data_IF_258381000702
#
_entry.id   IF_258381000702
#
_cell.length_a   1.000
_cell.length_b   1.000
_cell.length_c   1.000
_cell.angle_alpha   90.00
_cell.angle_beta   90.00
_cell.angle_gamma   90.00
#
_symmetry.space_group_name_H-M   'P 1'
#
loop_
_entity.id
_entity.type
_entity.pdbx_description
1 polymer ?
#
# COMPACT_ATOMS: atom_id res chain seq x y z
N UNK A 1 14.48 24.89 35.19
CA UNK A 1 14.02 24.45 33.72
C UNK A 1 12.92 24.00 33.94
N UNK A 2 12.37 25.05 33.90
CA UNK A 2 10.76 24.31 33.29
C UNK A 2 10.35 23.42 32.51
N UNK A 3 10.05 22.19 32.89
CA UNK A 3 9.60 21.10 32.01
C UNK A 3 8.54 21.66 30.96
N UNK A 4 8.51 22.20 29.67
CA UNK A 4 7.23 22.46 28.58
C UNK A 4 5.89 20.86 28.84
N UNK A 5 5.74 20.78 29.62
CA UNK A 5 4.43 19.57 29.72
C UNK A 5 3.73 20.59 29.05
N UNK A 6 4.13 19.93 27.94
CA UNK A 6 3.13 20.54 26.54
C UNK A 6 1.57 19.72 26.64
N UNK A 7 0.59 20.88 26.25
CA UNK A 7 -0.92 19.88 26.89
C UNK A 7 -1.08 19.05 26.11
N UNK A 8 -1.64 17.80 26.59
CA UNK A 8 -1.64 16.63 26.21
C UNK A 8 -2.69 16.55 25.39
N UNK A 9 -3.00 16.36 23.84
CA UNK A 9 -4.02 16.50 22.80
C UNK A 9 -4.09 15.01 22.21
N UNK A 10 -4.90 15.07 21.13
CA UNK A 10 -4.83 13.57 20.24
C UNK A 10 -4.62 14.74 18.73
N UNK A 11 -3.48 13.61 18.56
CA UNK A 11 -2.83 13.62 16.82
C UNK A 11 -3.51 12.20 15.90
N UNK A 12 -3.98 12.52 15.04
CA UNK A 12 -4.48 11.88 14.12
C UNK A 12 -4.35 11.71 12.73
N UNK A 13 -2.79 10.93 12.82
CA UNK A 13 -2.40 10.46 11.19
C UNK A 13 -3.47 9.62 10.20
N UNK A 14 -3.76 10.42 9.06
CA UNK A 14 -4.87 9.58 8.20
C UNK A 14 -3.50 9.96 7.33
N UNK A 15 -4.12 8.63 6.56
CA UNK A 15 -3.45 8.48 5.06
C UNK A 15 -3.99 7.93 3.78
N UNK A 16 -3.98 8.30 2.90
CA UNK A 16 -4.72 8.28 1.98
C UNK A 16 -4.10 7.75 1.06
N UNK A 17 -4.50 6.32 0.39
CA UNK A 17 -3.52 5.27 -0.46
C UNK A 17 -4.98 4.88 -1.74
N UNK A 18 -4.13 5.69 -2.69
CA UNK A 18 -5.32 5.65 -4.12
C UNK A 18 -3.92 5.48 -5.41
N UNK A 19 -4.99 4.36 -6.08
CA UNK A 19 -4.03 4.66 -7.39
C UNK A 19 -5.52 4.16 -8.58
N UNK A 20 -5.53 4.52 -9.76
CA UNK A 20 -6.89 4.38 -10.63
C UNK A 20 -6.23 2.71 -10.93
N UNK A 21 -7.15 2.62 -11.52
CA UNK A 21 -7.58 1.17 -12.35
C UNK A 21 -6.96 0.77 -13.61
N UNK A 22 -5.14 0.52 -13.14
CA UNK A 22 -4.33 0.22 -13.99
C UNK A 22 -4.23 -1.29 -14.72
N UNK A 23 -4.69 -2.25 -14.10
CA UNK A 23 -5.10 -3.53 -14.67
C UNK A 23 -5.20 -4.21 -16.23
N UNK A 24 -4.14 -4.50 -16.44
CA UNK A 24 -4.24 -4.63 -18.39
C UNK A 24 -3.98 -6.39 -18.57
N UNK A 25 -5.30 -7.43 -18.33
CA UNK A 25 -4.86 -9.04 -18.77
C UNK A 25 -4.60 -9.28 -19.58
N UNK A 26 -4.86 -8.33 -20.82
CA UNK A 26 -4.28 -8.91 -21.85
C UNK A 26 -3.04 -8.56 -22.19
N UNK A 27 -2.21 -7.99 -21.60
CA UNK A 27 -0.63 -7.84 -21.56
C UNK A 27 0.12 -8.37 -20.49
N UNK A 28 1.12 -9.04 -21.30
CA UNK A 28 2.52 -9.54 -19.78
C UNK A 28 2.84 -8.12 -19.00
N UNK A 29 3.27 -7.13 -20.04
CA UNK A 29 4.01 -5.69 -19.30
C UNK A 29 3.11 -4.75 -20.20
N UNK A 30 2.94 -3.75 -19.03
CA UNK A 30 2.40 -2.75 -19.71
C UNK A 30 2.96 -1.36 -18.88
N UNK A 31 2.85 -0.32 -19.10
CA UNK A 31 4.01 0.69 -18.20
C UNK A 31 2.78 1.45 -17.31
N UNK A 32 2.27 1.86 -17.48
CA UNK A 32 0.55 2.17 -16.51
C UNK A 32 0.46 1.27 -15.03
N UNK A 33 0.75 -0.12 -15.34
CA UNK A 33 1.14 -1.55 -14.41
C UNK A 33 1.91 -1.00 -13.54
N UNK A 34 3.24 -0.44 -13.83
CA UNK A 34 4.56 -0.39 -13.28
C UNK A 34 4.11 0.88 -12.15
N UNK A 35 3.70 2.06 -12.23
CA UNK A 35 2.84 2.51 -11.14
C UNK A 35 2.28 1.96 -9.81
N UNK A 36 1.87 1.06 -10.26
CA UNK A 36 1.12 0.08 -8.51
C UNK A 36 2.15 -0.41 -8.54
N UNK A 37 3.15 -1.07 -9.45
CA UNK A 37 4.67 -1.95 -8.35
C UNK A 37 5.36 -1.14 -8.01
N UNK A 38 5.64 -0.24 -7.81
CA UNK A 38 6.19 0.91 -7.72
C UNK A 38 6.05 1.36 -6.24
N UNK A 39 4.36 1.45 -6.29
CA UNK A 39 3.63 1.93 -5.63
C UNK A 39 3.82 0.80 -3.80
N UNK A 40 3.75 -0.71 -4.57
CA UNK A 40 3.84 -1.76 -3.37
C UNK A 40 5.11 -1.48 -2.88
N UNK A 41 6.25 -1.77 -3.90
CA UNK A 41 7.49 -1.85 -3.52
C UNK A 41 8.15 -0.85 -2.48
N UNK A 42 7.79 0.77 -3.17
CA UNK A 42 8.40 1.82 -2.19
C UNK A 42 7.71 2.01 -1.06
N UNK A 43 6.12 2.13 -0.71
CA UNK A 43 5.48 2.24 0.15
C UNK A 43 4.63 1.63 0.58
N UNK A 44 3.57 1.04 -0.19
CA UNK A 44 2.91 0.06 0.98
C UNK A 44 3.55 -1.38 1.68
N UNK A 45 4.70 -2.02 1.13
CA UNK A 45 5.70 -2.64 1.44
C UNK A 45 6.28 -2.14 2.64
N UNK A 46 7.31 -1.05 2.70
CA UNK A 46 7.46 -0.55 3.72
C UNK A 46 6.79 0.05 4.86
N UNK A 47 5.45 0.26 4.56
CA UNK A 47 4.71 0.56 5.53
C UNK A 47 4.22 -0.49 7.02
N UNK A 48 3.93 -1.54 6.03
CA UNK A 48 3.50 -2.78 6.31
C UNK A 48 4.18 -3.26 7.61
N UNK A 49 5.49 -3.36 6.67
CA UNK A 49 6.57 -3.92 7.85
C UNK A 49 6.90 -2.87 8.63
N UNK A 50 6.94 -1.65 8.85
CA UNK A 50 6.94 -0.25 9.86
C UNK A 50 6.14 -0.59 10.49
N UNK A 51 4.79 -0.95 10.57
CA UNK A 51 3.89 -1.25 11.38
C UNK A 51 3.59 -2.38 12.21
N UNK A 52 4.16 -3.66 11.11
CA UNK A 52 4.72 -4.59 11.74
C UNK A 52 5.45 -4.82 12.92
N UNK A 53 6.49 -4.39 12.79
CA UNK A 53 7.66 -3.72 13.74
C UNK A 53 7.14 -3.35 15.16
N UNK A 54 6.63 -1.62 15.24
CA UNK A 54 6.44 -1.48 15.79
C UNK A 54 5.30 -1.81 16.81
N UNK A 55 4.49 -2.63 16.03
CA UNK A 55 3.14 -3.72 16.87
C UNK A 55 3.86 -4.48 17.60
N UNK A 56 4.85 -5.05 17.61
CA UNK A 56 6.02 -6.43 17.78
C UNK A 56 6.91 -6.08 19.03
N UNK A 57 7.53 -4.36 18.80
CA UNK A 57 8.32 -4.12 19.47
C UNK A 57 7.20 -3.55 20.79
N UNK A 58 6.05 -3.77 20.75
CA UNK A 58 5.17 -3.02 21.88
C UNK A 58 4.76 -1.45 21.87
N UNK A 59 5.32 -1.08 20.82
CA UNK A 59 5.11 0.36 20.51
C UNK A 59 3.65 0.96 20.14
N UNK A 60 2.98 1.16 21.43
CA UNK A 60 0.99 1.65 21.28
C UNK A 60 1.41 3.14 20.32
N UNK A 61 0.73 2.47 19.18
CA UNK A 61 0.39 4.11 18.01
C UNK A 61 -1.20 3.48 17.42
N UNK A 62 -1.70 4.86 17.13
CA UNK A 62 -3.01 4.50 16.62
C UNK A 62 -2.65 5.42 14.89
N UNK A 63 -3.07 4.67 13.83
CA UNK A 63 -3.41 5.39 12.54
C UNK A 63 -4.35 4.89 11.95
N UNK A 64 -4.89 5.90 10.70
CA UNK A 64 -6.01 5.48 9.99
C UNK A 64 -5.32 5.74 8.48
N UNK A 65 -5.68 4.48 7.91
CA UNK A 65 -5.46 3.90 6.55
C UNK A 65 -6.54 4.21 5.35
N UNK A 66 -7.03 5.28 4.40
CA UNK A 66 -8.09 4.89 3.50
C UNK A 66 -7.37 3.71 2.39
N UNK A 67 -7.88 2.76 1.87
CA UNK A 67 -7.43 2.32 0.86
C UNK A 67 -8.58 2.58 -0.09
N UNK A 68 -8.94 2.89 -1.34
CA UNK A 68 -9.49 3.25 -2.68
C UNK A 68 -9.93 1.76 -2.93
N UNK A 69 -10.96 1.64 -3.19
CA UNK A 69 -11.34 -0.14 -4.09
C UNK A 69 -11.06 0.06 -4.83
N UNK A 70 -10.70 0.69 -6.26
CA UNK A 70 -9.44 0.08 -7.44
C UNK A 70 -8.45 -0.19 -6.97
N UNK A 71 -7.43 0.46 -6.01
CA UNK A 71 -6.57 0.13 -5.04
C UNK A 71 -6.60 -1.48 -4.50
N UNK A 72 -7.49 -1.38 -3.79
CA UNK A 72 -8.34 -2.99 -3.05
C UNK A 72 -8.03 -4.05 -4.10
N UNK A 73 -8.71 -4.14 -4.90
CA UNK A 73 -9.16 -4.85 -5.93
C UNK A 73 -7.65 -5.02 -6.84
N UNK A 74 -7.04 -4.40 -7.38
CA UNK A 74 -5.64 -4.36 -7.66
C UNK A 74 -4.64 -5.76 -6.75
N UNK A 75 -5.04 -4.83 -5.21
CA UNK A 75 -3.80 -6.09 -4.74
C UNK A 75 -4.12 -7.02 -4.70
N UNK A 76 -5.43 -7.54 -4.72
CA UNK A 76 -5.85 -8.81 -4.68
C UNK A 76 -6.05 -9.62 -5.90
N UNK A 77 -6.04 -9.18 -6.75
CA UNK A 77 -5.95 -9.60 -8.38
C UNK A 77 -4.97 -10.61 -8.87
N UNK A 78 -5.25 -11.89 -8.92
CA UNK A 78 -3.97 -12.94 -9.03
C UNK A 78 -2.95 -12.61 -10.25
N UNK A 79 -3.44 -12.19 -11.54
CA UNK A 79 -2.69 -11.90 -12.59
C UNK A 79 -2.01 -10.46 -11.66
N UNK A 80 -2.43 -9.63 -11.18
CA UNK A 80 -1.86 -8.26 -10.98
C UNK A 80 -0.88 -8.45 -9.81
N UNK A 81 -0.83 -9.53 -8.79
CA UNK A 81 0.05 -10.38 -7.99
C UNK A 81 1.45 -11.03 -8.57
N UNK A 82 0.73 -12.19 -9.61
CA UNK A 82 1.57 -12.64 -10.51
C UNK A 82 2.62 -11.48 -11.41
N UNK A 83 2.00 -10.55 -11.63
CA UNK A 83 3.08 -9.63 -12.65
C UNK A 83 3.77 -8.72 -11.65
N UNK A 84 3.54 -8.34 -10.70
CA UNK A 84 4.19 -7.80 -9.49
C UNK A 84 5.55 -8.72 -8.93
N UNK A 85 4.94 -9.66 -8.75
CA UNK A 85 6.33 -10.83 -8.29
C UNK A 85 7.16 -11.04 -9.35
N UNK A 86 6.68 -11.29 -10.51
CA UNK A 86 7.67 -11.02 -11.49
C UNK A 86 8.73 -9.81 -12.03
N UNK A 87 7.96 -8.42 -11.49
CA UNK A 87 8.33 -7.14 -11.40
C UNK A 87 9.61 -7.34 -10.52
N UNK A 88 9.09 -7.48 -9.46
CA UNK A 88 10.34 -7.67 -7.69
C UNK A 88 11.47 -8.23 -8.10
N UNK A 89 11.38 -9.44 -9.01
CA UNK A 89 12.63 -10.61 -9.01
C UNK A 89 13.32 -10.05 -10.26
N UNK A 90 12.85 -9.43 -10.98
CA UNK A 90 13.79 -8.68 -12.42
C UNK A 90 14.88 -7.40 -11.06
N UNK A 91 13.61 -6.77 -10.42
CA UNK A 91 14.40 -5.63 -9.91
C UNK A 91 15.70 -6.23 -8.76
N UNK A 92 15.40 -7.48 -8.56
CA UNK A 92 16.31 -8.15 -7.47
C UNK A 92 17.64 -8.31 -8.33
N UNK A 93 17.19 -9.28 -9.70
CA UNK A 93 18.18 -9.38 -10.82
C UNK A 93 19.25 -8.09 -10.97
N UNK A 94 18.77 -6.98 -10.93
CA UNK A 94 19.34 -6.24 -11.56
C UNK A 94 20.13 -5.29 -11.03
N UNK A 95 19.71 -5.41 -8.80
CA UNK A 95 20.12 -4.75 -8.04
C UNK A 95 21.63 -5.62 -7.81
N UNK A 96 21.56 -7.04 -8.12
CA UNK A 96 22.51 -8.24 -8.05
C UNK A 96 23.21 -7.77 -8.63
N UNK A 97 23.34 -7.61 -10.10
CA UNK A 97 24.31 -7.12 -10.80
C UNK A 97 24.75 -5.85 -10.96
N UNK A 98 23.94 -5.08 -10.31
CA UNK A 98 24.79 -3.31 -9.91
C UNK A 98 25.72 -3.60 -8.96
N UNK A 99 25.34 -4.34 -7.78
CA UNK A 99 26.00 -4.61 -6.71
C UNK A 99 27.67 -4.86 -6.85
N UNK A 100 27.52 -6.08 -8.08
CA UNK A 100 29.04 -6.67 -8.53
C UNK A 100 29.28 -5.31 -9.45
N UNK A 101 28.83 -4.90 -10.22
CA UNK A 101 29.13 -4.06 -11.30
C UNK A 101 29.77 -2.61 -10.35
N UNK A 102 29.21 -2.47 -9.39
CA UNK A 102 30.15 -1.49 -7.91
C UNK A 102 31.01 -1.55 -7.49
N UNK A 103 31.51 -2.80 -7.25
CA UNK A 103 32.07 -3.44 -6.37
C UNK A 103 33.54 -2.90 -6.09
N UNK A 104 34.53 -2.53 -8.08
CA UNK A 104 35.22 -1.93 -7.55
C UNK A 104 35.23 -0.03 -8.04
N UNK A 105 34.30 0.20 -7.89
CA UNK A 105 33.44 1.61 -8.45
C UNK A 105 33.96 2.43 -6.63
N UNK A 106 33.50 4.15 -6.57
CA UNK A 106 33.40 4.82 -5.60
C UNK A 106 32.68 3.72 -4.65
N UNK A 107 32.80 3.40 -3.73
CA UNK A 107 32.58 2.71 -2.28
C UNK A 107 31.10 3.82 -1.98
N UNK A 108 30.88 4.88 -2.58
CA UNK A 108 29.68 5.22 -2.05
C UNK A 108 27.96 4.63 -2.84
N UNK A 109 28.76 4.44 -4.13
CA UNK A 109 27.49 3.72 -5.10
C UNK A 109 27.74 2.44 -5.21
N UNK A 110 28.73 1.79 -4.53
CA UNK A 110 28.63 0.14 -4.30
C UNK A 110 27.70 0.04 -2.92
N UNK A 111 27.48 1.34 -1.61
CA UNK A 111 26.66 1.38 -0.66
C UNK A 111 25.45 0.95 -1.17
N UNK A 112 25.25 2.27 -2.18
CA UNK A 112 23.76 2.49 -2.84
C UNK A 112 23.27 1.51 -3.36
N UNK A 113 24.23 0.42 -4.43
CA UNK A 113 23.65 -0.52 -4.77
C UNK A 113 23.02 -2.06 -3.86
N UNK A 114 23.95 -2.13 -3.11
CA UNK A 114 23.41 -2.83 -1.84
C UNK A 114 22.23 -2.60 -0.97
N UNK A 115 21.93 -0.95 -0.75
CA UNK A 115 20.80 -0.81 -0.45
C UNK A 115 19.62 -1.11 -0.97
N UNK A 116 19.56 -0.71 -2.51
CA UNK A 116 18.62 -1.30 -3.24
C UNK A 116 18.21 -2.95 -3.17
N UNK A 117 19.44 -3.70 -3.14
CA UNK A 117 19.40 -4.93 -3.26
C UNK A 117 18.88 -5.43 -1.98
N UNK A 118 19.03 -5.23 -1.29
CA UNK A 118 18.39 -5.34 0.23
C UNK A 118 17.35 -5.40 0.71
N UNK A 119 16.78 -3.73 -0.46
CA UNK A 119 15.28 -3.63 -0.36
C UNK A 119 14.56 -4.05 -0.99
N UNK A 120 15.01 -4.76 -2.17
CA UNK A 120 14.22 -5.83 -3.11
C UNK A 120 14.13 -6.66 -2.76
N UNK A 121 15.32 -7.28 -1.90
CA UNK A 121 15.16 -8.65 -1.23
C UNK A 121 13.93 -8.78 0.10
N UNK A 122 14.14 -8.18 0.76
CA UNK A 122 13.00 -7.62 1.98
C UNK A 122 11.85 -8.18 1.34
N UNK A 123 11.44 -7.14 0.42
CA UNK A 123 10.05 -6.54 -0.28
C UNK A 123 9.39 -8.01 -0.99
N UNK A 124 10.82 -8.44 -1.64
CA UNK A 124 10.17 -9.94 -2.29
C UNK A 124 9.78 -10.95 -1.01
N UNK A 125 10.65 -11.11 0.02
CA UNK A 125 10.48 -11.83 1.14
C UNK A 125 9.15 -11.44 1.94
N UNK A 126 8.41 -10.28 2.42
CA UNK A 126 7.44 -10.10 2.65
C UNK A 126 6.45 -10.39 1.70
N UNK A 127 6.45 -10.25 0.52
CA UNK A 127 5.32 -10.57 -0.43
C UNK A 127 5.55 -12.24 -0.72
N UNK A 128 6.31 -13.16 -0.85
CA UNK A 128 6.54 -14.28 -0.66
C UNK A 128 5.35 -14.82 0.70
N UNK A 129 6.25 -14.44 1.86
CA UNK A 129 5.53 -14.78 3.09
C UNK A 129 4.05 -14.38 3.34
N UNK A 130 3.32 -13.96 2.47
CA UNK A 130 1.95 -13.17 2.50
C UNK A 130 1.51 -13.92 1.15
N UNK A 131 1.82 -14.80 0.29
CA UNK A 131 1.40 -15.21 -0.52
C UNK A 131 0.80 -14.64 -1.50
N UNK A 132 1.62 -13.49 -1.47
CA UNK A 132 1.23 -12.30 -2.66
C UNK A 132 0.17 -11.16 -2.17
N UNK A 133 -0.68 -11.77 -1.08
CA UNK A 133 -1.41 -10.86 -0.83
C UNK A 133 -1.05 -9.97 0.23
N UNK A 134 -0.73 -8.84 0.19
CA UNK A 134 -0.28 -7.37 0.68
C UNK A 134 -1.38 -7.19 1.37
N UNK A 135 -2.60 -7.06 0.80
CA UNK A 135 -3.87 -6.63 1.88
C UNK A 135 -4.00 -6.97 3.20
N UNK A 136 -4.31 -8.80 2.66
CA UNK A 136 -3.92 -9.75 3.65
C UNK A 136 -3.17 -9.00 5.47
N UNK A 137 -1.79 -8.46 5.17
CA UNK A 137 -0.96 -8.10 5.68
C UNK A 137 -1.80 -7.04 6.77
N UNK A 138 -2.48 -5.99 5.83
CA UNK A 138 -2.86 -4.88 6.72
C UNK A 138 -4.13 -4.90 7.41
N UNK A 139 -4.91 -6.20 6.52
CA UNK A 139 -6.36 -6.61 7.69
C UNK A 139 -5.70 -7.08 8.72
N UNK A 140 -4.75 -7.78 8.96
CA UNK A 140 -3.99 -8.22 10.24
C UNK A 140 -3.83 -7.45 11.23
N UNK A 141 -3.08 -6.33 10.75
CA UNK A 141 -2.66 -4.97 11.80
C UNK A 141 -4.13 -4.05 11.89
N UNK A 142 -4.93 -4.11 11.00
CA UNK A 142 -6.44 -3.87 11.53
C UNK A 142 -7.49 -4.78 12.63
N UNK A 143 -7.22 -5.91 12.47
CA UNK A 143 -7.74 -6.46 13.45
C UNK A 143 -6.67 -6.73 14.96
N UNK A 144 -5.44 -6.20 15.03
CA UNK A 144 -4.87 -6.11 16.18
C UNK A 144 -5.17 -4.50 16.94
N UNK A 145 -5.90 -3.80 16.05
CA UNK A 145 -6.22 -2.48 16.78
C UNK A 145 -5.24 -1.35 16.24
N UNK A 146 -4.35 -1.75 16.07
CA UNK A 146 -3.43 -0.49 16.26
C UNK A 146 -3.66 0.52 14.79
N UNK A 147 -4.10 -0.10 13.89
CA UNK A 147 -4.36 0.30 12.28
C UNK A 147 -5.71 0.52 12.17
N UNK A 148 -6.65 1.43 12.03
CA UNK A 148 -8.09 1.56 11.45
C UNK A 148 -7.95 1.93 10.19
N UNK A 149 -8.48 0.62 9.03
CA UNK A 149 -8.80 0.83 7.57
C UNK A 149 -10.17 1.49 7.62
N UNK A 150 -10.44 2.44 6.52
CA UNK A 150 -11.67 2.78 5.74
C UNK A 150 -11.82 2.90 4.55
N UNK A 151 -12.43 2.99 3.89
CA UNK A 151 -12.54 3.10 2.41
C UNK A 151 -12.61 4.06 1.48
N UNK A 152 -12.99 4.85 0.57
CA UNK A 152 -13.17 5.89 -0.39
C UNK A 152 -14.05 6.04 -1.37
N UNK A 153 -14.85 6.63 -1.81
CA UNK A 153 -15.69 5.91 -2.99
C UNK A 153 -15.15 5.81 -4.40
N UNK A 154 -15.94 4.65 -5.08
CA UNK A 154 -15.77 3.81 -5.59
C UNK A 154 -14.94 3.81 -6.69
N UNK A 155 -14.86 5.03 -7.65
CA UNK A 155 -13.47 5.26 -8.51
C UNK A 155 -12.56 6.26 -8.00
N UNK A 156 -12.98 6.69 -6.73
CA UNK A 156 -12.23 8.24 -6.69
C UNK A 156 -12.85 9.69 -7.08
N UNK A 157 -14.02 9.34 -7.61
CA UNK A 157 -14.67 10.15 -8.84
C UNK A 157 -14.54 11.33 -7.66
N UNK A 158 -14.44 12.82 -7.80
CA UNK A 158 -14.56 13.93 -7.60
C UNK A 158 -16.50 14.24 -7.49
N UNK A 159 -16.61 13.69 -6.71
CA UNK A 159 -18.36 14.04 -6.02
C UNK A 159 -18.97 15.23 -6.74
N UNK A 160 -18.16 16.47 -6.10
CA UNK A 160 -19.34 17.27 -6.26
C UNK A 160 -19.88 17.86 -7.88
N UNK A 161 -19.39 17.13 -8.64
CA UNK A 161 -19.45 17.53 -10.15
C UNK A 161 -20.49 16.76 -10.54
N UNK A 162 -21.04 15.66 -9.79
CA UNK A 162 -22.37 14.47 -9.73
C UNK A 162 -23.59 15.14 -8.90
N UNK A 163 -23.15 16.64 -8.70
CA UNK A 163 -24.60 17.26 -7.76
C UNK A 163 -25.75 16.81 -8.44
N UNK A 164 -25.96 16.99 -9.75
CA UNK A 164 -27.59 17.01 -10.66
C UNK A 164 -27.74 15.74 -10.93
N UNK A 165 -26.87 14.56 -10.73
CA UNK A 165 -26.93 13.37 -10.32
C UNK A 165 -26.97 12.73 -9.33
N UNK A 166 -27.40 12.72 -8.03
CA UNK A 166 -27.29 12.37 -7.15
C UNK A 166 -27.41 10.41 -6.86
N UNK A 167 -28.36 9.71 -7.45
CA UNK A 167 -28.19 8.44 -7.98
C UNK A 167 -26.35 7.82 -8.32
N UNK A 168 -25.50 8.71 -9.00
CA UNK A 168 -24.21 8.58 -8.97
C UNK A 168 -23.49 8.46 -8.15
N UNK A 169 -23.46 9.36 -7.01
CA UNK A 169 -22.86 9.62 -5.81
C UNK A 169 -23.28 8.56 -4.89
N UNK A 170 -25.07 8.05 -4.63
CA UNK A 170 -25.12 7.14 -3.99
C UNK A 170 -24.35 5.63 -4.49
N UNK A 171 -24.39 5.73 -6.09
CA UNK A 171 -23.58 4.27 -6.74
C UNK A 171 -21.94 4.09 -6.14
N UNK A 172 -21.44 5.48 -6.11
CA UNK A 172 -19.82 5.75 -5.78
C UNK A 172 -20.13 5.59 -4.26
N UNK A 173 -20.65 5.72 -3.49
CA UNK A 173 -21.18 5.40 -2.03
C UNK A 173 -21.16 3.67 -1.54
N UNK A 174 -21.92 3.49 -2.09
CA UNK A 174 -22.76 1.91 -1.86
C UNK A 174 -21.25 0.93 -2.85
N UNK A 175 -21.13 0.96 -3.82
CA UNK A 175 -20.68 0.02 -4.27
C UNK A 175 -19.01 -0.05 -3.08
N UNK A 176 -18.60 1.09 -3.03
CA UNK A 176 -17.14 1.27 -1.99
C UNK A 176 -17.11 0.35 -0.97
N UNK A 177 -18.26 0.59 -0.21
CA UNK A 177 -18.66 -0.26 0.60
C UNK A 177 -19.02 -1.33 0.91
N UNK A 178 -19.20 -1.91 -0.20
CA UNK A 178 -19.88 -3.27 -0.71
C UNK A 178 -18.24 -3.76 -1.04
N UNK A 179 -17.49 -3.37 -2.12
CA UNK A 179 -15.96 -3.94 -2.45
C UNK A 179 -15.38 -3.87 -1.09
N UNK A 180 -15.18 -3.08 -0.05
CA UNK A 180 -14.59 -2.80 1.07
C UNK A 180 -14.98 -4.15 2.07
N UNK A 181 -16.38 -4.18 2.41
CA UNK A 181 -16.81 -5.48 3.14
C UNK A 181 -16.90 -6.63 2.28
N UNK A 182 -16.40 -6.82 1.01
CA UNK A 182 -16.21 -8.18 0.57
C UNK A 182 -14.81 -8.56 0.34
N UNK A 183 -13.92 -7.81 0.54
CA UNK A 183 -12.78 -7.99 0.58
C UNK A 183 -11.52 -7.83 1.97
N UNK A 184 -12.38 -7.25 3.08
CA UNK A 184 -11.99 -6.87 4.62
C UNK A 184 -12.44 -7.85 5.41
N UNK A 185 -13.63 -8.43 4.94
CA UNK A 185 -15.29 -9.45 5.98
C UNK A 185 -15.61 -8.76 6.75
N UNK A 186 -15.63 -7.41 6.77
CA UNK A 186 -16.57 -6.35 7.96
C UNK A 186 -16.58 -5.04 7.22
N UNK A 187 -17.55 -4.21 7.82
CA UNK A 187 -17.95 -3.06 7.34
C UNK A 187 -16.88 -1.79 7.90
N UNK A 188 -16.95 -0.71 6.48
CA UNK A 188 -16.03 0.39 6.88
C UNK A 188 -16.57 1.42 8.37
N UNK A 189 -16.04 2.11 9.10
CA UNK A 189 -16.25 2.81 9.86
C UNK A 189 -15.82 4.23 9.46
N UNK A 190 -15.41 4.07 8.61
CA UNK A 190 -15.31 5.43 7.32
C UNK A 190 -15.19 5.46 6.50
N UNK A 191 -15.17 6.90 5.77
CA UNK A 191 -14.74 6.74 4.21
C UNK A 191 -14.13 7.78 4.34
N UNK A 192 -12.77 8.03 3.44
CA UNK A 192 -12.14 9.13 2.66
C UNK A 192 -13.13 9.81 1.48
N UNK A 193 -13.29 11.03 1.62
CA UNK A 193 -13.58 11.64 0.67
C UNK A 193 -13.10 12.07 -0.69
N UNK A 194 -13.01 11.97 -1.70
CA UNK A 194 -12.01 12.15 -3.10
C UNK A 194 -12.57 13.45 -3.49
#
# INVERSE_FOLDING_TARGET
MDEIVGKSGYFLLVLHAHLPYVHHPEREEFLEERWFFEAMTETYIPLLETFEKLSKDGVEFKLVISFSPPLMEMMVNPSMQEKYGRHLRKLLELAEKEVERTREEDPRKHRMANFYRERFERALEIFENLDGNILAGFIELHKSGFLEIITCNATHAFLPLFREYPHVIDLQIGLAVEIYERLMGFPPNGMWIA
#
